data_IF_004074241481
#
_entry.id   IF_004074241481
#
_cell.length_a   1.000
_cell.length_b   1.000
_cell.length_c   1.000
_cell.angle_alpha   90.00
_cell.angle_beta   90.00
_cell.angle_gamma   90.00
#
_symmetry.space_group_name_H-M   'P 1'
#
loop_
_entity.id
_entity.type
_entity.pdbx_description
1 polymer ?
#
# COMPACT_ATOMS: atom_id res chain seq x y z
N UNK A 1 -21.47 10.75 1.55
CA UNK A 1 -19.87 10.75 1.28
C UNK A 1 -19.81 10.60 -0.30
N UNK A 2 -20.00 10.99 -1.87
CA UNK A 2 -19.51 10.20 -2.50
C UNK A 2 -17.56 9.74 -2.52
N UNK A 3 -17.53 8.89 -2.59
CA UNK A 3 -16.19 8.37 -2.59
C UNK A 3 -15.56 8.53 -4.24
N UNK A 4 -14.73 9.67 -4.22
CA UNK A 4 -14.06 9.97 -5.68
C UNK A 4 -12.88 9.18 -5.57
N UNK A 5 -12.87 8.17 -6.94
CA UNK A 5 -12.37 7.10 -7.36
C UNK A 5 -11.01 7.00 -8.12
N UNK A 6 -10.65 9.07 -7.99
CA UNK A 6 -9.75 9.17 -9.07
C UNK A 6 -8.56 8.89 -8.18
N UNK A 7 -6.87 8.81 -9.27
CA UNK A 7 -6.05 8.60 -9.19
C UNK A 7 -5.02 8.88 -7.95
N UNK A 8 -5.63 10.64 -7.93
CA UNK A 8 -5.08 11.65 -6.58
C UNK A 8 -6.33 10.94 -5.43
N UNK A 9 -7.03 10.81 -5.11
CA UNK A 9 -7.83 10.44 -3.86
C UNK A 9 -7.49 8.99 -3.39
N UNK A 10 -7.34 7.87 -4.47
CA UNK A 10 -6.60 6.78 -3.92
C UNK A 10 -5.28 6.67 -3.64
N UNK A 11 -4.53 8.07 -4.33
CA UNK A 11 -2.98 7.96 -3.00
C UNK A 11 -3.55 8.54 -1.56
N UNK A 12 -4.35 9.72 -1.68
CA UNK A 12 -4.45 9.91 -0.63
C UNK A 12 -4.74 9.26 0.60
N UNK A 13 -5.76 8.55 0.28
CA UNK A 13 -6.29 7.21 1.30
C UNK A 13 -5.41 6.47 1.52
N UNK A 14 -4.82 5.58 0.45
CA UNK A 14 -3.27 4.95 0.96
C UNK A 14 -2.66 5.21 2.12
N UNK A 15 -2.00 6.96 1.35
CA UNK A 15 -0.87 7.31 2.49
C UNK A 15 -1.63 7.50 3.94
N UNK A 16 -2.75 7.95 3.84
CA UNK A 16 -3.28 8.03 5.56
C UNK A 16 -3.38 6.66 6.07
N UNK A 17 -3.96 5.88 5.42
CA UNK A 17 -3.97 4.07 5.60
C UNK A 17 -2.66 4.12 6.14
N UNK A 18 -1.43 3.86 5.47
CA UNK A 18 0.18 3.72 5.77
C UNK A 18 0.43 4.72 7.05
N UNK A 19 0.38 6.12 7.10
CA UNK A 19 0.45 6.45 8.30
C UNK A 19 -0.46 5.95 9.58
N UNK A 20 -1.30 5.27 9.17
CA UNK A 20 -1.87 4.19 10.55
C UNK A 20 -1.08 3.40 10.94
N UNK A 21 -1.26 2.56 10.09
CA UNK A 21 0.03 1.13 9.79
C UNK A 21 0.13 0.70 8.47
N UNK A 22 1.29 -0.54 8.25
CA UNK A 22 1.23 -1.11 7.39
C UNK A 22 -0.34 -1.43 6.81
N UNK A 23 -0.26 -2.17 5.57
CA UNK A 23 -1.32 -2.73 4.60
C UNK A 23 -0.67 -3.45 3.83
N UNK A 24 -1.28 -4.55 3.70
CA UNK A 24 -1.26 -5.50 2.23
C UNK A 24 -1.78 -5.31 0.91
N UNK A 25 -1.30 -5.70 -0.23
CA UNK A 25 -2.05 -5.41 -1.36
C UNK A 25 -3.18 -5.58 -1.56
N UNK A 26 -3.83 -6.72 -0.84
CA UNK A 26 -5.11 -7.44 -0.95
C UNK A 26 -5.93 -6.34 0.06
N UNK A 27 -5.22 -6.36 1.18
CA UNK A 27 -5.90 -4.95 2.25
C UNK A 27 -6.17 -3.98 1.68
N UNK A 28 -5.27 -3.39 0.93
CA UNK A 28 -5.74 -2.17 0.02
C UNK A 28 -6.56 -2.65 -1.17
N UNK A 29 -6.97 -3.45 -2.03
CA UNK A 29 -7.83 -3.56 -2.94
C UNK A 29 -9.13 -3.71 -2.27
N UNK A 30 -9.39 -4.72 -1.13
CA UNK A 30 -10.68 -4.93 -0.62
C UNK A 30 -11.53 -3.87 0.97
N UNK A 31 -10.39 -3.33 1.90
CA UNK A 31 -10.42 -2.47 2.63
C UNK A 31 -10.51 -0.93 2.11
N UNK A 32 -9.22 -0.65 1.31
CA UNK A 32 -9.05 0.74 1.01
C UNK A 32 -10.19 1.07 -0.38
N UNK A 33 -10.73 0.18 -0.80
CA UNK A 33 -11.58 0.21 -2.59
C UNK A 33 -10.26 0.97 -3.42
N UNK A 34 -9.16 0.33 -3.18
CA UNK A 34 -7.92 1.07 -4.55
C UNK A 34 -7.68 -0.45 -5.26
N UNK A 35 -8.41 -0.42 -6.59
CA UNK A 35 -8.25 -1.55 -7.56
C UNK A 35 -6.70 -2.08 -7.87
N UNK A 36 -5.64 -1.18 -8.19
CA UNK A 36 -3.92 -1.43 -7.95
C UNK A 36 -3.11 -0.56 -7.21
N UNK A 37 -3.13 -0.97 -6.10
CA UNK A 37 -1.95 -0.44 -4.81
C UNK A 37 -0.90 -0.50 -5.59
N UNK A 38 -0.28 -1.59 -5.94
CA UNK A 38 1.07 -1.33 -6.33
C UNK A 38 1.29 0.17 -7.46
N UNK A 39 0.65 0.39 -8.49
CA UNK A 39 0.96 1.57 -8.96
C UNK A 39 1.04 2.91 -8.08
N UNK A 40 -0.03 2.65 -7.31
CA UNK A 40 -0.43 4.18 -6.34
C UNK A 40 0.80 4.02 -5.20
N UNK A 41 1.14 2.91 -4.53
CA UNK A 41 2.79 2.91 -4.05
C UNK A 41 3.98 3.09 -4.83
N UNK A 42 3.84 3.00 -6.04
CA UNK A 42 5.06 2.99 -6.92
C UNK A 42 5.23 4.97 -6.87
N UNK A 43 3.60 5.91 -7.04
CA UNK A 43 3.70 6.86 -7.17
C UNK A 43 3.76 7.76 -6.35
N UNK A 44 3.88 6.83 -4.84
CA UNK A 44 4.28 7.92 -3.77
C UNK A 44 5.65 7.66 -3.75
N UNK A 45 6.10 6.81 -3.84
CA UNK A 45 7.52 6.83 -3.86
C UNK A 45 8.06 7.53 -4.63
N UNK A 46 8.06 7.79 -5.86
CA UNK A 46 8.79 8.26 -7.14
C UNK A 46 8.96 9.62 -7.29
N UNK A 47 7.08 9.84 -7.34
CA UNK A 47 6.87 11.25 -7.57
C UNK A 47 6.32 12.03 -6.20
N UNK A 48 6.08 11.48 -5.06
CA UNK A 48 5.70 12.27 -3.90
C UNK A 48 7.20 12.15 -2.57
N UNK A 49 7.89 11.02 -2.88
CA UNK A 49 9.03 10.82 -2.68
C UNK A 49 8.96 10.03 -1.09
N UNK A 50 8.05 9.43 -0.89
CA UNK A 50 7.47 8.79 0.13
C UNK A 50 8.53 7.55 0.78
N UNK A 51 9.25 6.94 1.61
CA UNK A 51 10.05 6.26 2.56
C UNK A 51 9.11 4.50 2.55
N UNK A 52 8.44 4.51 1.21
CA UNK A 52 7.64 3.23 1.60
C UNK A 52 8.71 2.17 1.24
N UNK A 53 8.78 0.88 1.89
CA UNK A 53 9.25 -0.17 2.11
C UNK A 53 8.39 -1.47 1.72
N UNK A 54 8.67 -2.38 0.89
CA UNK A 54 7.58 -3.60 0.69
C UNK A 54 8.31 -4.75 1.53
N UNK A 55 7.72 -5.48 2.08
CA UNK A 55 8.09 -6.61 2.73
C UNK A 55 7.12 -7.73 2.38
N UNK A 56 7.43 -8.77 2.27
CA UNK A 56 6.39 -9.52 1.70
C UNK A 56 6.19 -10.90 3.19
N UNK A 57 5.06 -11.00 3.25
CA UNK A 57 4.59 -12.19 4.17
C UNK A 57 4.00 -13.44 3.53
N UNK A 58 4.09 -14.09 3.63
CA UNK A 58 3.48 -15.52 3.60
C UNK A 58 1.73 -15.42 4.26
N UNK A 59 0.88 -15.43 3.60
CA UNK A 59 -0.36 -15.40 4.43
C UNK A 59 -1.73 -16.37 2.97
N UNK A 60 -2.10 -17.05 4.74
CA UNK A 60 -2.99 -17.63 3.53
C UNK A 60 -4.50 -17.11 3.58
N UNK A 61 -4.60 -17.72 1.69
CA UNK A 61 -5.77 -16.91 1.67
C UNK A 61 -7.29 -17.82 2.28
N UNK A 62 -8.42 -17.65 3.17
CA UNK A 62 -9.44 -18.24 3.30
C UNK A 62 -10.12 -19.03 1.97
N UNK A 63 -10.15 -20.26 2.36
CA UNK A 63 -10.75 -21.70 1.67
C UNK A 63 -9.03 -21.84 0.17
N UNK A 64 -8.28 -21.37 0.68
CA UNK A 64 -7.11 -22.07 -0.22
C UNK A 64 -6.13 -22.48 1.02
N UNK A 65 -6.30 -23.57 0.93
CA UNK A 65 -5.35 -24.52 1.46
C UNK A 65 -3.51 -24.23 1.73
N UNK A 66 -3.65 -23.49 1.07
CA UNK A 66 -1.84 -22.67 0.02
C UNK A 66 -1.63 -21.50 0.81
N UNK A 67 -0.12 -21.39 1.45
CA UNK A 67 0.11 -20.23 1.96
C UNK A 67 0.44 -19.26 0.55
N UNK A 68 0.10 -17.74 0.29
CA UNK A 68 0.48 -17.15 -1.02
C UNK A 68 1.59 -15.87 -0.36
N UNK A 69 2.51 -15.52 -1.31
CA UNK A 69 3.48 -14.57 -1.14
C UNK A 69 2.73 -13.05 -0.82
N UNK A 70 2.56 -12.75 0.07
CA UNK A 70 1.40 -10.84 -0.54
C UNK A 70 2.82 -10.34 0.11
N UNK A 71 2.64 -9.32 -0.56
CA UNK A 71 3.26 -8.04 -0.84
C UNK A 71 2.82 -6.90 0.57
N UNK A 72 3.51 -6.59 1.72
CA UNK A 72 3.01 -5.63 2.93
C UNK A 72 3.74 -4.28 2.00
N UNK A 73 3.18 -3.32 2.50
CA UNK A 73 3.78 -1.73 2.55
C UNK A 73 4.03 -1.65 3.93
N UNK A 74 5.07 -0.78 3.97
CA UNK A 74 5.38 -0.32 5.55
C UNK A 74 5.66 1.04 5.31
N UNK A 75 5.12 2.45 5.94
CA UNK A 75 5.59 3.58 5.74
C UNK A 75 7.00 3.78 6.63
N UNK A 76 8.15 4.52 6.53
CA UNK A 76 9.59 4.53 6.95
C UNK A 76 9.16 6.23 7.68
N UNK A 77 10.42 6.23 8.49
CA UNK A 77 10.47 7.74 8.45
C UNK A 77 11.52 8.30 7.34
N UNK A 78 11.85 9.27 7.17
CA UNK A 78 11.97 10.05 6.25
C UNK A 78 12.30 9.71 4.67
N UNK A 79 13.13 10.25 4.00
CA UNK A 79 12.49 10.33 2.19
C UNK A 79 13.01 9.10 1.22
N UNK A 80 12.46 9.20 0.77
CA UNK A 80 12.16 7.46 -0.52
C UNK A 80 13.96 7.40 -1.02
N UNK A 81 15.07 6.88 -0.60
CA UNK A 81 16.39 6.50 -0.90
C UNK A 81 17.20 7.60 -0.65
N UNK A 82 17.00 8.50 0.61
CA UNK A 82 17.74 9.34 1.62
C UNK A 82 18.67 8.51 2.17
N UNK A 83 19.61 8.88 1.47
CA UNK A 83 20.84 8.17 2.56
C UNK A 83 20.98 8.51 3.64
N UNK A 84 20.96 7.67 4.93
CA UNK A 84 21.10 7.46 6.55
C UNK A 84 22.65 8.36 6.85
#
# INVERSE_FOLDING_TARGET
>A
MIKCNSAESQRLRLLQRLRNGPITTFQGQHEEDIPSVAPRIFELRHDFNHNIKTEYSYESRPGSGRQHRIARYVLMPGKFREKK
#
